data_IF_335931492023
#
_entry.id   IF_335931492023
#
_cell.length_a   1.000
_cell.length_b   1.000
_cell.length_c   1.000
_cell.angle_alpha   90.00
_cell.angle_beta   90.00
_cell.angle_gamma   90.00
#
_symmetry.space_group_name_H-M   'P 1'
#
loop_
_entity.id
_entity.type
_entity.pdbx_description
1 polymer ?
#
# COMPACT_ATOMS: atom_id res chain seq x y z
N UNK A 1 -10.07 3.42 -21.37
CA UNK A 1 -9.42 2.18 -22.40
C UNK A 1 -8.65 1.41 -21.04
N UNK A 2 -9.03 -0.16 -20.61
CA UNK A 2 -8.30 -0.83 -19.68
C UNK A 2 -6.69 -0.59 -19.90
N UNK A 3 -6.44 -1.14 -21.19
CA UNK A 3 -4.65 -1.37 -21.70
C UNK A 3 -4.26 -0.20 -21.04
N UNK A 4 -4.95 1.29 -21.44
CA UNK A 4 -3.88 2.52 -21.48
C UNK A 4 -3.94 2.21 -20.12
N UNK A 5 -5.52 2.12 -19.14
CA UNK A 5 -5.11 2.44 -17.49
C UNK A 5 -3.80 1.07 -16.96
N UNK A 6 -4.03 0.40 -17.48
CA UNK A 6 -2.92 -0.58 -16.81
C UNK A 6 -1.34 -0.18 -17.34
N UNK A 7 -1.08 0.31 -18.51
CA UNK A 7 0.30 0.88 -18.90
C UNK A 7 0.41 2.36 -17.97
N UNK A 8 -0.26 3.00 -18.00
CA UNK A 8 -0.56 4.21 -16.91
C UNK A 8 0.10 3.81 -15.53
N UNK A 9 -1.22 2.56 -15.04
CA UNK A 9 -0.54 2.85 -13.74
C UNK A 9 0.68 1.49 -13.60
N UNK A 10 1.37 1.11 -14.78
CA UNK A 10 2.38 0.29 -14.38
C UNK A 10 4.27 1.68 -14.70
N UNK A 11 3.47 2.93 -15.27
CA UNK A 11 4.48 4.09 -15.19
C UNK A 11 4.50 5.01 -13.41
N UNK A 12 3.25 5.04 -13.24
CA UNK A 12 2.77 6.64 -13.00
C UNK A 12 3.72 6.88 -11.23
N UNK A 13 4.45 5.81 -10.74
CA UNK A 13 5.83 5.47 -9.68
C UNK A 13 7.14 5.21 -10.07
N UNK A 14 7.56 5.44 -11.33
CA UNK A 14 8.80 5.63 -11.88
C UNK A 14 9.91 6.89 -11.36
N UNK A 15 9.51 7.52 -10.88
CA UNK A 15 10.30 8.98 -10.17
C UNK A 15 10.92 8.09 -8.75
N UNK A 16 10.29 7.05 -8.36
CA UNK A 16 10.44 6.39 -6.63
C UNK A 16 11.62 5.79 -6.82
N UNK A 17 12.40 5.53 -8.46
CA UNK A 17 13.59 5.43 -8.23
C UNK A 17 14.84 5.77 -7.86
N UNK A 18 14.54 7.12 -8.22
CA UNK A 18 15.77 8.00 -7.59
C UNK A 18 15.89 7.93 -6.07
N UNK A 19 14.69 7.89 -5.40
CA UNK A 19 14.87 7.47 -3.81
C UNK A 19 13.94 6.73 -2.84
N UNK A 20 14.31 5.54 -3.47
CA UNK A 20 13.75 4.62 -3.49
C UNK A 20 13.23 4.08 -1.53
N UNK A 21 14.41 4.65 -1.29
CA UNK A 21 14.74 3.84 0.67
C UNK A 21 13.57 4.88 0.97
N UNK A 22 13.45 5.89 0.90
CA UNK A 22 12.00 6.80 1.50
C UNK A 22 10.74 6.31 0.93
N UNK A 23 10.30 5.48 0.47
CA UNK A 23 8.88 4.79 -0.31
C UNK A 23 8.84 3.58 1.02
N UNK A 24 7.70 3.30 1.12
CA UNK A 24 7.24 2.18 2.19
C UNK A 24 7.19 0.86 1.93
N UNK A 25 7.63 0.36 0.34
CA UNK A 25 7.29 -0.67 -0.40
C UNK A 25 8.84 -1.25 -0.71
N UNK A 26 9.70 0.09 -0.44
CA UNK A 26 10.98 -0.14 -0.82
C UNK A 26 12.14 -0.47 0.56
N UNK A 27 11.49 -0.30 2.01
CA UNK A 27 12.14 -0.12 2.75
C UNK A 27 12.58 -1.33 3.32
N UNK A 28 13.72 -1.57 4.18
CA UNK A 28 14.36 -3.02 5.24
C UNK A 28 14.74 -2.36 6.26
N UNK A 29 14.13 -2.14 7.18
CA UNK A 29 14.68 -2.45 8.74
C UNK A 29 14.82 -0.71 9.31
N UNK A 30 15.14 0.79 8.37
CA UNK A 30 15.80 1.79 8.85
C UNK A 30 14.51 2.70 7.76
N UNK A 31 13.91 3.27 8.71
CA UNK A 31 13.06 4.61 8.16
C UNK A 31 14.17 5.84 7.87
N UNK A 32 14.05 6.05 6.75
CA UNK A 32 15.17 7.15 6.46
C UNK A 32 14.44 8.12 6.73
N UNK A 33 13.08 8.45 6.84
CA UNK A 33 12.22 9.43 7.31
C UNK A 33 12.33 10.26 9.11
N UNK A 34 12.50 9.08 9.50
CA UNK A 34 13.31 9.63 10.92
C UNK A 34 14.18 10.37 11.20
N UNK A 35 15.17 10.25 10.38
CA UNK A 35 16.02 11.51 10.68
C UNK A 35 16.28 12.76 9.90
N UNK A 36 14.86 13.27 9.34
CA UNK A 36 15.11 14.46 9.00
C UNK A 36 13.10 15.02 8.97
N UNK A 37 13.14 16.40 8.55
CA UNK A 37 11.64 16.83 9.06
C UNK A 37 10.65 16.40 8.10
N UNK A 38 9.20 16.72 8.77
CA UNK A 38 8.24 16.47 8.09
C UNK A 38 8.37 17.13 7.03
N UNK A 39 8.92 18.27 6.26
CA UNK A 39 8.43 19.44 5.66
C UNK A 39 9.45 18.47 4.68
N UNK A 40 10.62 17.83 4.31
CA UNK A 40 11.97 17.78 4.08
C UNK A 40 11.14 15.96 3.43
N UNK A 41 10.81 15.34 4.47
CA UNK A 41 9.94 14.05 3.91
C UNK A 41 8.91 14.33 3.30
N UNK A 42 7.91 14.86 3.29
CA UNK A 42 6.73 15.75 2.42
C UNK A 42 7.43 15.58 1.16
N UNK A 43 8.52 16.96 1.08
CA UNK A 43 9.04 17.30 0.10
C UNK A 43 9.76 16.35 -1.29
N UNK A 44 10.21 15.14 -0.50
CA UNK A 44 10.62 14.23 -1.00
C UNK A 44 9.50 12.87 -1.71
N UNK A 45 8.48 12.63 -1.10
CA UNK A 45 7.48 12.40 -1.73
C UNK A 45 7.06 12.81 -2.37
N UNK A 46 6.67 14.14 -2.55
CA UNK A 46 6.13 15.10 -3.56
C UNK A 46 7.01 14.94 -4.68
N UNK A 47 8.35 15.25 -5.15
CA UNK A 47 9.30 15.13 -5.78
C UNK A 47 8.99 14.06 -6.77
N UNK A 48 8.93 12.75 -6.16
CA UNK A 48 8.75 11.30 -7.64
C UNK A 48 8.01 11.84 -8.58
N UNK A 49 6.63 12.64 -8.01
CA UNK A 49 5.97 12.98 -9.47
C UNK A 49 6.63 13.68 -10.33
N UNK A 50 7.84 14.73 -10.02
CA UNK A 50 8.88 15.89 -11.05
C UNK A 50 10.16 15.22 -11.21
N UNK A 51 10.32 14.29 -10.63
CA UNK A 51 11.58 12.78 -11.10
C UNK A 51 11.34 11.72 -11.86
N UNK A 52 9.44 11.68 -11.95
CA UNK A 52 9.13 10.62 -12.86
C UNK A 52 8.68 11.01 -14.25
N UNK A 53 8.63 12.64 -14.36
CA UNK A 53 8.23 13.41 -14.79
C UNK A 53 9.55 13.69 -16.24
N UNK A 54 11.08 13.60 -15.60
CA UNK A 54 12.09 14.09 -15.70
C UNK A 54 12.33 12.61 -16.58
N UNK A 55 12.54 11.43 -15.66
CA UNK A 55 12.35 10.16 -16.30
C UNK A 55 11.83 10.04 -17.84
N UNK A 56 10.64 10.13 -17.47
CA UNK A 56 9.31 9.91 -19.01
C UNK A 56 9.83 10.68 -19.86
N UNK A 57 10.42 11.82 -20.08
CA UNK A 57 11.22 12.53 -21.05
C UNK A 57 12.47 12.17 -21.78
N UNK A 58 12.93 11.75 -20.41
CA UNK A 58 14.45 11.23 -20.45
C UNK A 58 14.58 9.95 -21.66
N UNK A 59 13.22 9.11 -21.49
CA UNK A 59 13.42 7.71 -22.15
C UNK A 59 12.02 8.22 -23.52
N UNK A 60 11.96 8.96 -23.66
CA UNK A 60 10.64 9.51 -24.50
C UNK A 60 9.12 8.56 -24.74
N UNK A 61 8.52 8.66 -23.28
CA UNK A 61 7.16 7.93 -23.39
C UNK A 61 7.06 9.27 -23.69
N UNK A 62 5.55 8.12 -24.48
CA UNK A 62 4.06 8.77 -24.86
C UNK A 62 3.41 10.12 -23.71
N UNK A 63 3.20 10.78 -24.87
CA UNK A 63 2.60 12.36 -23.57
C UNK A 63 1.42 11.39 -22.84
N UNK A 64 0.79 10.89 -23.69
CA UNK A 64 -0.27 10.15 -22.55
C UNK A 64 -0.32 9.27 -21.20
N UNK A 65 1.32 8.75 -21.29
CA UNK A 65 2.06 8.44 -20.10
C UNK A 65 2.03 8.88 -19.06
N UNK A 66 3.06 9.95 -19.81
CA UNK A 66 3.41 11.51 -18.77
C UNK A 66 2.17 12.05 -17.91
N UNK A 67 0.92 11.69 -18.69
CA UNK A 67 -0.52 12.49 -18.14
C UNK A 67 -0.36 11.55 -16.23
N UNK A 68 -0.23 10.04 -16.61
CA UNK A 68 -0.62 9.37 -15.52
C UNK A 68 0.44 9.63 -14.57
N UNK A 69 1.67 10.02 -14.65
CA UNK A 69 2.45 10.11 -13.73
C UNK A 69 2.02 11.64 -13.00
N UNK A 70 1.98 12.67 -13.99
CA UNK A 70 1.41 14.17 -13.71
C UNK A 70 0.24 14.13 -12.34
N UNK A 71 -0.71 13.15 -12.52
CA UNK A 71 -2.14 13.47 -12.27
C UNK A 71 -2.40 12.01 -11.15
N UNK A 72 -1.81 11.38 -10.82
CA UNK A 72 -2.31 10.27 -10.11
C UNK A 72 -2.09 10.77 -8.86
N UNK A 73 -1.42 11.57 -8.25
CA UNK A 73 -2.08 12.16 -6.72
C UNK A 73 -2.32 13.69 -7.06
N UNK A 74 -3.05 13.69 -8.26
CA UNK A 74 -3.84 15.56 -8.18
C UNK A 74 -3.20 16.74 -7.38
N UNK A 75 -4.04 17.32 -6.93
CA UNK A 75 -3.48 18.73 -6.06
C UNK A 75 -3.58 17.79 -4.55
N UNK A 76 -3.32 16.68 -4.11
CA UNK A 76 -3.89 15.84 -2.88
C UNK A 76 -2.40 16.59 -2.22
N UNK A 77 -3.11 16.08 -0.61
CA UNK A 77 -1.85 16.45 0.18
C UNK A 77 -1.44 15.04 1.05
N UNK A 78 -0.19 15.64 1.18
CA UNK A 78 0.73 14.39 2.04
C UNK A 78 0.36 14.35 3.23
N UNK A 79 -0.50 13.51 3.55
CA UNK A 79 -1.42 14.17 5.15
C UNK A 79 -0.65 13.25 6.14
N UNK A 80 0.27 12.99 5.59
CA UNK A 80 0.95 11.91 6.79
C UNK A 80 1.94 13.03 7.91
N UNK A 81 2.63 13.35 6.72
CA UNK A 81 3.87 14.77 7.24
C UNK A 81 3.29 15.83 7.86
N UNK A 82 2.05 16.13 7.00
CA UNK A 82 1.30 17.43 7.16
C UNK A 82 0.89 17.42 8.39
N UNK A 83 -0.12 16.21 8.85
CA UNK A 83 -0.54 15.83 10.58
C UNK A 83 0.35 16.22 11.50
N UNK A 84 1.29 14.99 11.07
CA UNK A 84 3.02 15.13 11.97
C UNK A 84 3.19 16.62 12.47
N UNK A 85 3.60 17.44 10.87
CA UNK A 85 3.42 18.80 11.30
C UNK A 85 2.85 19.50 12.14
N UNK A 86 1.91 19.57 11.77
CA UNK A 86 0.59 20.28 12.68
C UNK A 86 0.76 19.72 14.08
N UNK A 87 1.18 18.77 14.55
CA UNK A 87 1.16 18.00 15.73
C UNK A 87 2.44 18.37 16.52
N UNK A 88 3.25 18.78 15.69
CA UNK A 88 4.21 19.44 16.58
C UNK A 88 4.27 20.40 16.50
N UNK A 89 3.79 21.77 15.95
CA UNK A 89 3.58 22.95 15.72
C UNK A 89 2.71 23.42 16.42
N UNK A 90 1.88 23.08 17.51
CA UNK A 90 0.33 23.23 17.88
C UNK A 90 0.34 24.77 18.21
N UNK A 91 -0.67 25.52 17.41
CA UNK A 91 -0.49 26.75 17.61
C UNK A 91 -0.27 28.29 16.71
N UNK A 92 0.43 27.56 15.59
CA UNK A 92 1.67 28.17 14.58
C UNK A 92 0.73 27.99 13.52
N UNK A 93 0.82 28.88 12.56
CA UNK A 93 0.03 28.78 11.20
C UNK A 93 0.78 28.09 10.40
N UNK A 94 0.70 26.89 9.44
CA UNK A 94 1.19 26.19 8.61
C UNK A 94 0.64 26.20 7.48
N UNK A 95 1.84 26.23 6.45
CA UNK A 95 1.62 26.54 5.22
C UNK A 95 1.34 25.26 4.65
N UNK A 96 -0.23 24.88 4.09
CA UNK A 96 -0.46 23.72 3.88
C UNK A 96 -0.04 23.33 2.12
N UNK A 97 0.38 24.35 1.89
CA UNK A 97 0.69 24.42 0.22
C UNK A 97 2.05 23.28 0.26
N UNK A 98 3.46 23.79 1.31
CA UNK A 98 4.69 22.74 1.19
C UNK A 98 4.09 21.41 1.56
N UNK A 99 2.99 20.83 1.37
CA UNK A 99 2.86 19.48 1.44
C UNK A 99 1.86 19.01 0.74
N UNK A 100 1.47 19.95 -0.70
CA UNK A 100 0.97 19.17 -1.89
C UNK A 100 1.26 18.85 -3.04
N UNK A 101 0.87 18.12 -3.60
CA UNK A 101 1.78 17.67 -4.86
C UNK A 101 1.10 18.95 -5.86
N UNK A 102 1.68 19.17 -7.14
CA UNK A 102 1.58 20.08 -7.86
C UNK A 102 0.65 20.03 -8.70
N UNK A 103 0.01 18.66 -8.73
CA UNK A 103 -1.52 18.18 -10.06
C UNK A 103 -0.65 18.89 -11.06
N UNK A 104 -1.31 18.74 -12.36
CA UNK A 104 -3.04 18.74 -12.19
C UNK A 104 -3.67 17.15 -11.50
N UNK A 105 -4.95 17.61 -11.40
CA UNK A 105 -6.17 16.64 -11.12
C UNK A 105 -6.18 15.54 -12.26
N UNK A 106 -7.11 14.80 -12.29
CA UNK A 106 -6.97 13.82 -13.22
C UNK A 106 -8.04 13.94 -14.25
N UNK A 107 -8.14 14.07 -15.49
CA UNK A 107 -8.89 14.75 -16.86
C UNK A 107 -9.49 13.45 -17.07
N UNK A 108 -9.16 12.46 -17.46
CA UNK A 108 -9.71 11.14 -17.58
C UNK A 108 -10.65 10.03 -16.95
N UNK A 109 -11.05 9.20 -17.18
CA UNK A 109 -11.33 8.59 -16.28
C UNK A 109 -10.36 7.15 -15.96
N UNK A 110 -9.64 6.95 -16.50
CA UNK A 110 -8.24 6.22 -16.67
C UNK A 110 -7.48 6.48 -15.71
N UNK A 111 -7.36 8.06 -15.57
CA UNK A 111 -6.15 8.64 -14.71
C UNK A 111 -7.05 8.41 -13.18
N UNK A 112 -8.06 9.24 -13.19
CA UNK A 112 -9.21 8.92 -12.38
C UNK A 112 -9.36 7.26 -11.45
N UNK A 113 -9.45 6.72 -11.83
CA UNK A 113 -9.17 5.13 -12.07
C UNK A 113 -7.83 4.49 -11.15
N UNK A 114 -6.60 4.95 -11.77
CA UNK A 114 -5.64 4.61 -10.98
C UNK A 114 -4.92 5.79 -9.99
N UNK A 115 -5.93 7.03 -9.95
CA UNK A 115 -5.77 7.44 -8.52
C UNK A 115 -6.11 7.06 -7.36
N UNK A 116 -7.35 6.55 -8.07
CA UNK A 116 -8.18 5.42 -6.69
C UNK A 116 -7.63 4.20 -6.50
N UNK A 117 -7.08 3.42 -7.48
CA UNK A 117 -6.35 2.33 -7.03
C UNK A 117 -5.09 2.62 -6.36
N UNK A 118 -4.66 3.54 -6.56
CA UNK A 118 -3.25 3.70 -5.56
C UNK A 118 -3.24 4.21 -4.25
N UNK A 119 -4.07 5.28 -4.12
CA UNK A 119 -4.44 5.51 -3.08
C UNK A 119 -4.98 4.24 -1.89
N UNK A 120 -5.96 3.67 -2.08
CA UNK A 120 -6.49 2.61 -1.52
C UNK A 120 -5.66 1.40 -1.14
N UNK A 121 -4.78 0.99 -2.63
CA UNK A 121 -3.69 0.03 -2.26
C UNK A 121 -2.41 0.36 -1.09
N UNK A 122 -2.01 1.64 -0.96
CA UNK A 122 -0.98 2.34 -0.07
C UNK A 122 -1.55 2.50 1.19
N UNK A 123 -3.16 2.90 1.42
CA UNK A 123 -4.08 2.76 2.16
C UNK A 123 -4.33 1.45 3.16
N UNK A 124 -4.26 0.69 2.55
CA UNK A 124 -4.61 -0.99 2.65
C UNK A 124 -3.45 -1.58 3.61
N UNK A 125 -2.23 -0.99 3.06
CA UNK A 125 -0.83 -1.59 3.65
C UNK A 125 -1.11 -1.25 5.32
N UNK A 126 -1.89 -0.48 6.36
CA UNK A 126 -1.81 0.17 7.19
C UNK A 126 -3.27 -0.96 8.02
N UNK A 127 -4.03 -1.68 7.29
CA UNK A 127 -5.36 -2.07 7.68
C UNK A 127 -4.30 -3.40 8.77
N UNK A 128 -4.81 -3.33 10.12
CA UNK A 128 -4.64 -4.11 11.39
C UNK A 128 -5.28 -5.48 10.73
N UNK A 129 -6.36 -5.24 10.17
CA UNK A 129 -6.94 -6.68 10.06
C UNK A 129 -7.92 -6.85 8.69
N UNK A 130 -8.28 -7.52 7.89
CA UNK A 130 -8.54 -7.73 6.45
C UNK A 130 -9.81 -8.08 6.26
N UNK A 131 -10.93 -7.57 7.21
CA UNK A 131 -11.86 -8.25 7.16
C UNK A 131 -12.92 -7.37 5.96
N UNK A 132 -14.36 -7.93 5.25
CA UNK A 132 -14.77 -7.29 4.30
C UNK A 132 -15.26 -6.22 4.41
N UNK A 133 -15.65 -5.84 6.10
CA UNK A 133 -16.06 -4.50 6.55
C UNK A 133 -15.13 -3.21 6.73
N UNK A 134 -13.39 -3.86 7.13
CA UNK A 134 -12.92 -2.73 7.23
C UNK A 134 -11.76 -2.44 5.69
N UNK A 135 -11.87 -3.38 4.73
CA UNK A 135 -11.92 -3.36 3.78
C UNK A 135 -12.95 -1.86 2.66
N UNK A 136 -13.92 -2.39 2.89
CA UNK A 136 -15.13 -1.55 2.68
C UNK A 136 -15.05 -0.45 3.04
N UNK A 137 -15.29 0.34 4.34
CA UNK A 137 -15.10 1.49 5.01
C UNK A 137 -13.67 1.84 4.92
N UNK A 138 -12.18 1.29 4.58
CA UNK A 138 -11.45 2.14 3.91
C UNK A 138 -11.50 2.48 2.38
N UNK A 139 -12.10 1.51 1.86
CA UNK A 139 -11.86 2.12 0.07
C UNK A 139 -13.27 3.31 0.07
N UNK A 140 -14.17 3.37 0.88
CA UNK A 140 -15.49 3.97 0.74
C UNK A 140 -14.74 5.91 1.20
N UNK A 141 -14.07 5.92 2.46
CA UNK A 141 -13.51 6.99 3.07
C UNK A 141 -12.61 7.25 2.08
N UNK A 142 -11.25 6.50 1.27
CA UNK A 142 -10.56 6.88 0.33
C UNK A 142 -10.84 7.61 -0.75
N UNK A 143 -11.80 6.89 -1.14
CA UNK A 143 -13.08 7.22 -2.55
C UNK A 143 -13.36 8.81 -2.41
N UNK A 144 -14.45 8.81 -1.18
CA UNK A 144 -15.38 9.56 -0.77
C UNK A 144 -14.43 11.24 -0.46
N UNK A 145 -13.56 10.54 0.16
CA UNK A 145 -12.42 11.82 0.64
C UNK A 145 -11.88 12.70 -0.82
N UNK A 146 -11.50 11.94 -2.01
CA UNK A 146 -11.00 12.34 -2.76
C UNK A 146 -12.16 13.29 -4.24
N UNK A 147 -13.26 12.56 -3.82
CA UNK A 147 -14.84 13.31 -4.47
C UNK A 147 -14.65 14.26 -4.04
N UNK A 148 -14.56 14.82 -2.24
CA UNK A 148 -15.23 15.44 -1.27
C UNK A 148 -14.12 16.94 -1.50
N UNK A 149 -12.62 16.50 -1.66
CA UNK A 149 -11.33 17.53 -2.12
C UNK A 149 -11.79 17.88 -3.36
N UNK A 150 -12.60 17.35 -4.53
CA UNK A 150 -12.93 17.66 -5.85
C UNK A 150 -11.94 17.11 -6.88
N UNK A 151 -11.06 15.86 -6.61
CA UNK A 151 -10.26 15.50 -7.38
C UNK A 151 -10.60 14.95 -8.82
N UNK A 152 -11.80 14.80 -8.90
CA UNK A 152 -12.72 14.75 -10.31
C UNK A 152 -13.35 15.26 -10.80
N UNK A 153 -13.45 16.94 -10.44
CA UNK A 153 -13.99 18.15 -11.35
C UNK A 153 -13.90 18.09 -12.44
N UNK A 154 -12.42 18.01 -12.77
CA UNK A 154 -12.08 17.57 -13.64
C UNK A 154 -12.24 16.82 -15.18
N UNK A 155 -12.77 15.90 -14.53
CA UNK A 155 -13.04 14.33 -15.41
C UNK A 155 -14.59 13.99 -15.42
N UNK A 156 -14.53 13.56 -16.51
CA UNK A 156 -15.67 13.02 -16.99
C UNK A 156 -16.46 12.23 -16.80
N UNK A 157 -15.80 11.33 -15.10
CA UNK A 157 -16.49 9.87 -14.47
C UNK A 157 -17.41 10.76 -13.97
N UNK A 158 -18.12 9.56 -13.78
CA UNK A 158 -19.89 9.36 -13.51
C UNK A 158 -19.79 9.01 -12.05
N UNK A 159 -20.96 9.23 -11.38
CA UNK A 159 -21.51 8.44 -9.86
C UNK A 159 -21.60 6.90 -10.45
N UNK A 160 -21.74 6.10 -11.47
CA UNK A 160 -21.88 5.29 -11.71
C UNK A 160 -19.98 4.43 -12.06
N UNK A 161 -19.71 5.30 -12.46
CA UNK A 161 -18.09 5.09 -12.75
C UNK A 161 -17.33 4.68 -11.25
N UNK A 162 -17.81 5.82 -10.30
CA UNK A 162 -17.02 5.77 -9.08
C UNK A 162 -17.23 4.79 -8.21
N UNK A 163 -18.87 3.91 -8.36
CA UNK A 163 -19.40 3.04 -7.47
C UNK A 163 -19.04 1.91 -7.90
N UNK A 164 -18.93 1.83 -9.16
CA UNK A 164 -18.30 0.72 -10.15
C UNK A 164 -17.04 0.42 -9.47
N UNK A 165 -16.01 1.16 -9.37
CA UNK A 165 -14.53 1.32 -9.06
C UNK A 165 -14.50 0.77 -7.57
N UNK A 166 -15.16 1.74 -6.28
CA UNK A 166 -15.09 1.07 -5.41
C UNK A 166 -15.85 -0.51 -4.76
N UNK A 167 -16.51 -0.75 -5.93
CA UNK A 167 -17.05 -2.36 -5.65
C UNK A 167 -15.57 -3.27 -6.26
N UNK A 168 -15.22 -2.92 -7.08
CA UNK A 168 -14.05 -3.64 -7.81
C UNK A 168 -13.24 -3.35 -6.76
N UNK A 169 -12.67 -2.40 -6.51
CA UNK A 169 -11.50 -2.03 -5.22
C UNK A 169 -11.47 -3.16 -4.09
N UNK A 170 -12.83 -2.90 -3.81
CA UNK A 170 -13.23 -3.91 -2.19
C UNK A 170 -13.21 -5.37 -2.85
N UNK A 171 -13.48 -6.14 -3.96
CA UNK A 171 -13.62 -7.54 -4.60
C UNK A 171 -12.04 -7.70 -4.62
N UNK A 172 -11.18 -6.71 -5.49
CA UNK A 172 -9.70 -7.22 -5.56
C UNK A 172 -8.97 -7.47 -4.41
N UNK A 173 -9.12 -6.46 -3.28
CA UNK A 173 -8.76 -6.28 -2.06
C UNK A 173 -8.95 -7.61 -1.05
N UNK A 174 -10.07 -7.92 -0.84
CA UNK A 174 -10.46 -9.14 -0.73
C UNK A 174 -9.99 -10.44 -1.17
N UNK A 175 -9.60 -10.56 -2.52
CA UNK A 175 -9.15 -11.61 -3.33
C UNK A 175 -7.30 -11.29 -3.05
N UNK A 176 -7.08 -10.70 -2.73
CA UNK A 176 -5.35 -10.10 -2.34
C UNK A 176 -5.20 -10.67 -1.12
N UNK A 177 -5.94 -10.39 -0.35
CA UNK A 177 -5.52 -10.36 1.56
C UNK A 177 -6.23 -11.99 1.68
N UNK A 178 -6.75 -12.52 1.12
CA UNK A 178 -7.75 -13.91 1.31
C UNK A 178 -6.50 -14.97 0.86
N UNK A 179 -6.19 -14.71 -0.03
CA UNK A 179 -5.08 -15.78 -0.51
C UNK A 179 -3.90 -16.11 0.29
N UNK A 180 -3.66 -14.50 1.13
CA UNK A 180 -2.70 -15.04 2.24
C UNK A 180 -2.78 -15.35 3.71
N UNK A 181 -3.91 -16.13 3.63
CA UNK A 181 -4.02 -17.10 4.75
C UNK A 181 -3.41 -18.29 4.98
N UNK A 182 -2.39 -18.23 5.44
CA UNK A 182 -1.46 -19.78 5.81
C UNK A 182 -2.60 -20.54 6.27
N UNK A 183 -2.40 -21.37 5.33
CA UNK A 183 -2.77 -23.07 5.98
C UNK A 183 -2.25 -23.26 7.58
N UNK A 184 -3.05 -23.68 8.60
CA UNK A 184 -2.37 -23.76 9.62
C UNK A 184 -1.26 -25.43 9.20
N UNK A 185 0.06 -24.94 9.70
CA UNK A 185 0.84 -26.43 9.48
C UNK A 185 0.22 -27.56 10.43
N UNK A 186 0.44 -28.33 10.28
CA UNK A 186 -0.30 -30.15 11.18
C UNK A 186 1.07 -29.80 11.95
N UNK A 187 0.63 -29.61 13.14
CA UNK A 187 2.04 -29.59 14.34
C UNK A 187 2.23 -31.32 14.54
N UNK A 188 3.39 -31.54 14.04
CA UNK A 188 3.89 -33.00 14.22
C UNK A 188 3.82 -32.98 15.84
N UNK A 189 3.14 -34.57 16.13
CA UNK A 189 3.67 -35.11 17.65
C UNK A 189 5.12 -34.75 18.22
N UNK A 190 5.63 -33.23 19.01
CA UNK A 190 6.54 -33.39 19.21
C UNK A 190 6.92 -35.48 19.91
N UNK A 191 8.10 -35.87 19.76
CA UNK A 191 8.89 -36.47 20.60
C UNK A 191 8.76 -36.32 21.99
N UNK A 192 7.49 -35.99 22.80
CA UNK A 192 8.06 -36.03 24.64
C UNK A 192 7.14 -37.01 25.04
N UNK A 193 7.69 -38.13 25.04
CA UNK A 193 7.64 -39.58 25.56
C UNK A 193 9.09 -40.56 25.68
N UNK A 194 10.29 -39.68 25.37
CA UNK A 194 11.49 -40.69 26.17
C UNK A 194 11.76 -40.24 27.38
N UNK A 195 11.47 -40.20 28.45
CA UNK A 195 11.98 -39.88 29.72
C UNK A 195 10.78 -40.40 30.93
N UNK A 196 10.65 -42.08 30.75
CA UNK A 196 10.35 -42.75 32.21
C UNK A 196 11.13 -43.49 32.27
N UNK A 197 11.63 -43.61 33.46
CA UNK A 197 12.23 -44.65 34.28
C UNK A 197 11.65 -45.74 34.14
N UNK A 198 12.47 -46.95 33.53
CA UNK A 198 12.04 -48.30 33.80
C UNK A 198 12.25 -48.72 35.27
N UNK A 199 11.18 -48.94 36.16
CA UNK A 199 11.02 -49.36 37.67
C UNK A 199 11.36 -50.73 37.12
N UNK A 200 12.36 -51.00 37.64
CA UNK A 200 13.19 -52.65 37.36
C UNK A 200 12.41 -53.88 38.19
N UNK A 201 11.84 -54.63 37.15
CA UNK A 201 11.07 -55.65 37.61
C UNK A 201 12.46 -56.86 37.83
N UNK A 202 12.29 -57.23 39.28
CA UNK A 202 13.37 -58.66 39.31
C UNK A 202 12.46 -59.66 39.35
N UNK A 203 12.91 -60.73 38.45
CA UNK A 203 11.89 -61.96 38.63
C UNK A 203 12.76 -62.86 37.90
N UNK A 204 13.25 -63.77 38.73
CA UNK A 204 13.68 -65.33 38.14
C UNK A 204 13.18 -66.27 37.23
N UNK A 205 14.11 -66.90 36.48
CA UNK A 205 14.11 -68.25 36.25
C UNK A 205 14.05 -68.66 34.89
N UNK A 206 14.66 -69.55 34.44
CA UNK A 206 15.52 -69.90 33.48
C UNK A 206 14.30 -71.00 32.73
N UNK A 207 14.28 -71.12 30.99
CA UNK A 207 14.72 -72.69 30.79
C UNK A 207 15.13 -72.04 29.41
N UNK A 208 16.46 -73.20 29.79
CA UNK A 208 16.76 -73.93 28.35
C UNK A 208 15.79 -74.65 27.38
N UNK A 209 16.24 -74.33 26.00
CA UNK A 209 16.18 -75.54 24.61
C UNK A 209 16.92 -75.54 23.97
N UNK A 210 18.05 -76.59 23.97
CA UNK A 210 19.02 -76.96 22.71
C UNK A 210 18.04 -77.17 21.67
N UNK A 211 18.44 -76.26 20.19
CA UNK A 211 18.88 -77.34 19.27
C UNK A 211 19.42 -75.89 17.98
#
# INVERSE_FOLDING_TARGET
EAQLARTGALYHDIGKVLNPAFFTENQSGVNPHDTISEERSAQIIINHVTDGLRLAEKYHLPQVIKEFIRTHHGTGLVKYFYIQYCNKHVGETVDEEAFRYPGPNPQTREQAVVMMCDSVEAASRSLKEYTEESITQLVNRIVDSQLAEGHFKECPITFRDIADAKRTLIDSLKTIYHTRISYPEIKKPTDQAQNSPLRGFKGTHPWHFNK
#
